data_IF_708641747187
#
_entry.id   IF_708641747187
#
_cell.length_a   1.000
_cell.length_b   1.000
_cell.length_c   1.000
_cell.angle_alpha   90.00
_cell.angle_beta   90.00
_cell.angle_gamma   90.00
#
_symmetry.space_group_name_H-M   'P 1'
#
loop_
_entity.id
_entity.type
_entity.pdbx_description
1 polymer ?
#
# COMPACT_ATOMS: atom_id res chain seq x y z
N UNK A 1 -1.16 15.87 -9.28
CA UNK A 1 -1.62 14.80 -10.30
C UNK A 1 -1.70 13.63 -9.56
N UNK A 2 -2.81 13.21 -9.81
CA UNK A 2 -3.65 11.87 -9.67
C UNK A 2 -2.39 10.56 -9.68
N UNK A 3 -1.66 11.18 -11.08
CA UNK A 3 -0.75 9.80 -11.41
C UNK A 3 0.66 9.97 -10.39
N UNK A 4 0.87 10.73 -9.66
CA UNK A 4 1.99 10.83 -8.49
C UNK A 4 1.89 10.24 -7.23
N UNK A 5 0.13 10.29 -6.75
CA UNK A 5 -0.51 9.41 -5.75
C UNK A 5 -0.30 8.18 -6.58
N UNK A 6 -1.21 7.72 -7.68
CA UNK A 6 -1.00 6.53 -8.04
C UNK A 6 0.35 5.70 -7.86
N UNK A 7 1.39 6.30 -8.58
CA UNK A 7 2.88 6.13 -8.34
C UNK A 7 3.32 5.42 -7.34
N UNK A 8 3.19 6.46 -6.15
CA UNK A 8 3.74 6.18 -4.46
C UNK A 8 2.63 4.97 -3.89
N UNK A 9 1.38 4.66 -4.26
CA UNK A 9 0.36 3.46 -4.01
C UNK A 9 1.15 2.53 -4.69
N UNK A 10 1.01 2.82 -6.37
CA UNK A 10 2.24 0.46 -7.03
C UNK A 10 4.02 0.89 -6.30
N UNK A 11 4.65 2.21 -5.97
CA UNK A 11 5.67 1.52 -4.76
C UNK A 11 5.61 0.82 -3.69
N UNK A 12 4.37 1.40 -2.72
CA UNK A 12 3.75 1.30 -1.52
C UNK A 12 4.07 -0.45 -2.00
N UNK A 13 2.93 -0.79 -2.90
CA UNK A 13 2.18 -2.03 -2.88
C UNK A 13 3.15 -2.91 -3.64
N UNK A 14 5.08 -2.42 -4.50
CA UNK A 14 5.98 -3.40 -4.40
C UNK A 14 6.73 -3.91 -3.41
N UNK A 15 7.24 -2.80 -2.72
CA UNK A 15 7.41 -2.77 -1.29
C UNK A 15 6.74 -3.69 -0.54
N UNK A 16 5.85 -3.17 -0.11
CA UNK A 16 4.82 -4.52 0.79
C UNK A 16 5.35 -6.09 -0.02
N UNK A 17 5.10 -6.32 -1.54
CA UNK A 17 4.90 -7.46 -1.79
C UNK A 17 6.32 -7.98 -2.04
N UNK A 18 7.36 -7.18 -2.00
CA UNK A 18 8.64 -7.86 -1.83
C UNK A 18 9.31 -7.99 -0.50
N UNK A 19 8.90 -7.39 0.28
CA UNK A 19 9.07 -7.47 1.86
C UNK A 19 7.96 -9.16 2.28
N UNK A 20 6.83 -9.15 2.02
CA UNK A 20 6.23 -10.72 2.11
C UNK A 20 6.93 -11.83 0.93
N UNK A 21 7.83 -11.68 0.10
CA UNK A 21 8.33 -12.98 -0.34
C UNK A 21 9.77 -12.96 0.15
N UNK A 22 10.44 -11.82 0.88
CA UNK A 22 11.71 -11.89 1.45
C UNK A 22 11.49 -12.44 2.97
N UNK A 23 10.44 -12.00 3.54
CA UNK A 23 10.12 -12.23 5.46
C UNK A 23 10.11 -13.31 5.28
N UNK A 24 10.61 -14.57 6.20
CA UNK A 24 9.92 -15.61 7.01
C UNK A 24 9.10 -15.45 8.34
N UNK A 25 9.16 -13.86 8.71
CA UNK A 25 8.23 -13.84 9.93
C UNK A 25 7.02 -13.25 9.67
N UNK A 26 6.90 -12.95 8.16
CA UNK A 26 5.27 -12.02 7.77
C UNK A 26 4.62 -13.55 7.10
N UNK A 27 3.11 -13.74 7.59
CA UNK A 27 2.53 -14.98 6.97
C UNK A 27 1.66 -14.28 6.91
N UNK A 28 0.41 -15.07 6.10
CA UNK A 28 -0.84 -14.46 5.21
C UNK A 28 -1.63 -14.10 6.62
N UNK A 29 -1.57 -14.60 7.78
CA UNK A 29 -2.58 -13.69 9.25
C UNK A 29 -1.75 -13.01 9.82
N UNK A 30 -0.41 -13.04 9.97
CA UNK A 30 0.64 -12.50 10.59
C UNK A 30 1.75 -11.78 9.77
N UNK A 31 1.81 -10.26 10.38
CA UNK A 31 2.46 -9.31 9.64
C UNK A 31 3.23 -9.50 10.80
N UNK A 32 4.95 -9.20 10.57
CA UNK A 32 5.94 -8.39 11.34
C UNK A 32 6.02 -7.01 11.54
N UNK A 33 6.56 -6.52 12.23
CA UNK A 33 5.93 -4.94 12.39
C UNK A 33 6.28 -3.79 11.35
N UNK A 34 7.95 -4.35 10.32
CA UNK A 34 7.81 -3.73 9.53
C UNK A 34 6.75 -3.89 8.65
N UNK A 35 6.47 -5.02 8.33
CA UNK A 35 5.54 -5.41 7.03
C UNK A 35 4.15 -4.75 7.14
N UNK A 36 3.67 -4.69 8.89
CA UNK A 36 2.66 -3.98 9.11
C UNK A 36 2.28 -2.32 8.65
N UNK A 37 4.04 -1.36 8.68
CA UNK A 37 3.69 -0.13 8.78
C UNK A 37 3.81 -0.06 7.05
N UNK A 38 4.48 -1.19 6.27
CA UNK A 38 3.89 -1.19 4.84
C UNK A 38 2.99 -1.10 4.31
N UNK A 39 2.15 -2.15 5.16
CA UNK A 39 0.51 -2.32 5.12
C UNK A 39 -0.42 -1.10 5.22
N UNK A 40 -0.41 -0.12 6.18
CA UNK A 40 -0.55 0.75 6.46
C UNK A 40 -0.56 1.80 5.71
N UNK A 41 1.10 1.74 5.42
CA UNK A 41 1.34 2.56 4.08
C UNK A 41 0.39 2.97 3.03
N UNK A 42 0.48 1.60 2.48
CA UNK A 42 -0.25 1.00 1.39
C UNK A 42 -1.82 1.20 1.29
N UNK A 43 -2.70 0.68 2.41
CA UNK A 43 -3.91 1.39 3.17
C UNK A 43 -4.35 2.75 2.60
N UNK A 44 -3.52 3.15 2.98
CA UNK A 44 -3.76 4.70 3.29
C UNK A 44 -3.56 6.06 1.92
N UNK A 45 -2.33 5.22 1.05
CA UNK A 45 -2.46 5.56 -0.43
C UNK A 45 -3.77 5.10 -1.25
N UNK A 46 -4.10 3.64 -0.88
CA UNK A 46 -4.96 3.50 -1.56
C UNK A 46 -6.31 4.09 -1.32
N UNK A 47 -6.83 4.33 -0.02
CA UNK A 47 -7.81 4.80 0.16
C UNK A 47 -7.92 6.72 -0.42
N UNK A 48 -6.44 7.08 0.48
CA UNK A 48 -6.29 8.45 -0.42
C UNK A 48 -6.64 8.52 -2.52
N UNK A 49 -5.99 7.66 -3.25
CA UNK A 49 -6.80 7.35 -4.28
C UNK A 49 -8.10 6.81 -4.67
N UNK A 50 -9.01 6.04 -3.95
CA UNK A 50 -10.02 5.77 -4.64
C UNK A 50 -10.57 7.05 -3.37
N UNK A 51 -10.82 7.93 -2.80
CA UNK A 51 -11.85 9.06 -2.34
C UNK A 51 -11.20 10.08 -3.49
N UNK A 52 -9.62 9.96 -3.64
CA UNK A 52 -9.54 10.97 -4.93
C UNK A 52 -10.69 11.05 -6.14
N UNK A 53 -10.42 9.52 -6.48
CA UNK A 53 -11.19 8.90 -7.27
C UNK A 53 -12.77 9.36 -7.25
N UNK A 54 -13.24 9.09 -6.47
CA UNK A 54 -14.86 9.68 -5.74
C UNK A 54 -14.97 10.74 -5.87
N UNK A 55 -14.58 11.55 -6.03
CA UNK A 55 -14.32 12.93 -5.66
C UNK A 55 -14.53 13.71 -7.25
N UNK A 56 -13.25 13.25 -8.08
CA UNK A 56 -13.45 13.44 -9.68
C UNK A 56 -14.41 12.96 -9.81
N UNK A 57 -15.65 11.71 -10.12
CA UNK A 57 -16.74 11.17 -10.36
C UNK A 57 -17.92 12.25 -10.09
N UNK A 58 -17.96 13.03 -9.09
CA UNK A 58 -19.09 14.07 -8.67
C UNK A 58 -19.23 15.66 -9.28
#
# INVERSE_FOLDING_TARGET
MPDDLYRRYQDAHTTHRQHARTCTACTDTSRCPTGQRLYESFTRLQDAYLNGQRQQRR
#
